data_IF_098614118554
#
_entry.id   IF_098614118554
#
_cell.length_a   1.000
_cell.length_b   1.000
_cell.length_c   1.000
_cell.angle_alpha   90.00
_cell.angle_beta   90.00
_cell.angle_gamma   90.00
#
_symmetry.space_group_name_H-M   'P 1'
#
loop_
_entity.id
_entity.type
_entity.pdbx_description
1 polymer ?
#
# COMPACT_ATOMS: atom_id res chain seq x y z
N UNK A 1 59.71 -37.80 9.75
CA UNK A 1 59.52 -37.05 11.31
C UNK A 1 57.90 -36.96 10.70
N UNK A 2 56.96 -38.12 11.55
CA UNK A 2 55.74 -37.35 11.66
C UNK A 2 55.45 -36.91 13.16
N UNK A 3 54.46 -35.15 13.15
CA UNK A 3 54.17 -35.05 13.55
C UNK A 3 52.38 -34.99 14.01
N UNK A 4 52.07 -35.42 14.77
CA UNK A 4 50.32 -35.04 14.90
C UNK A 4 49.96 -33.99 15.77
N UNK A 5 48.97 -33.79 15.74
CA UNK A 5 48.45 -32.80 16.47
C UNK A 5 47.19 -34.04 16.88
N UNK A 6 46.13 -33.92 19.03
CA UNK A 6 45.45 -34.31 18.78
C UNK A 6 44.15 -32.89 18.80
N UNK A 7 43.06 -33.83 18.04
CA UNK A 7 41.61 -33.30 18.01
C UNK A 7 41.03 -33.66 19.29
N UNK A 8 40.99 -32.56 20.05
CA UNK A 8 40.32 -31.99 21.70
C UNK A 8 40.23 -30.64 21.96
N UNK A 9 39.59 -30.02 22.39
CA UNK A 9 39.25 -28.93 22.51
C UNK A 9 38.67 -27.56 21.80
N UNK A 10 38.15 -27.45 21.31
CA UNK A 10 37.24 -25.78 20.91
C UNK A 10 35.43 -25.71 21.10
N UNK A 11 35.40 -26.85 22.19
CA UNK A 11 33.65 -26.80 22.36
C UNK A 11 34.20 -25.69 23.54
N UNK A 12 32.96 -24.58 23.90
CA UNK A 12 32.76 -23.71 24.57
C UNK A 12 34.28 -22.26 24.04
N UNK A 13 33.32 -21.05 24.26
CA UNK A 13 33.38 -19.91 24.18
C UNK A 13 33.25 -19.43 22.51
N UNK A 14 31.93 -19.72 22.18
CA UNK A 14 31.29 -18.64 21.04
C UNK A 14 30.02 -17.60 21.82
N UNK A 15 29.75 -17.73 22.73
CA UNK A 15 29.12 -16.92 23.59
C UNK A 15 29.75 -15.74 24.21
N UNK A 16 29.14 -14.25 23.32
CA UNK A 16 29.78 -12.83 23.26
C UNK A 16 31.03 -12.51 22.87
N UNK A 17 30.71 -11.78 21.82
CA UNK A 17 31.06 -10.59 21.78
C UNK A 17 31.31 -10.30 19.80
N UNK A 18 29.97 -9.37 19.19
CA UNK A 18 30.66 -8.79 18.49
C UNK A 18 29.61 -7.98 18.20
N UNK A 19 28.87 -7.07 18.40
CA UNK A 19 28.36 -5.83 17.20
C UNK A 19 28.88 -5.63 16.21
N UNK A 20 28.96 -6.88 15.14
CA UNK A 20 29.77 -6.62 13.62
C UNK A 20 28.50 -6.31 13.03
N UNK A 21 28.41 -5.27 12.29
CA UNK A 21 27.21 -5.19 11.39
C UNK A 21 27.27 -6.32 10.29
N UNK A 22 25.85 -6.46 10.76
CA UNK A 22 25.35 -8.42 9.60
C UNK A 22 25.03 -7.53 8.33
N UNK A 23 26.50 -8.22 7.62
CA UNK A 23 25.95 -8.98 5.94
C UNK A 23 24.77 -9.33 6.29
N UNK A 24 23.53 -8.71 5.62
CA UNK A 24 22.67 -9.52 5.74
C UNK A 24 22.83 -11.19 4.55
N UNK A 25 22.81 -12.50 5.41
CA UNK A 25 23.38 -13.39 4.38
C UNK A 25 22.74 -13.20 3.20
N UNK A 26 24.00 -13.40 2.13
CA UNK A 26 23.57 -13.52 0.70
C UNK A 26 22.90 -14.51 0.52
N UNK A 27 21.53 -14.84 0.60
CA UNK A 27 20.99 -15.68 -0.11
C UNK A 27 19.86 -16.56 0.74
N UNK A 28 19.02 -15.22 1.53
CA UNK A 28 17.71 -15.45 1.92
C UNK A 28 16.86 -15.74 0.75
N UNK A 29 16.86 -16.75 0.39
CA UNK A 29 15.74 -17.37 -0.99
C UNK A 29 14.37 -17.07 -0.54
N UNK A 30 14.15 -16.27 -1.66
CA UNK A 30 12.68 -15.38 -1.78
C UNK A 30 11.54 -16.49 -0.99
N UNK A 31 11.04 -16.15 -0.02
CA UNK A 31 10.34 -16.75 0.16
C UNK A 31 8.79 -17.14 -0.83
N UNK A 32 8.47 -18.74 -0.48
CA UNK A 32 7.57 -18.94 -1.33
C UNK A 32 6.20 -18.47 -0.95
N UNK A 33 5.04 -18.01 -1.90
CA UNK A 33 3.81 -17.61 -2.12
C UNK A 33 2.88 -18.97 -1.67
N UNK A 34 1.63 -19.06 -1.16
CA UNK A 34 0.76 -20.21 -1.06
C UNK A 34 -0.13 -20.33 -2.54
N UNK A 35 0.75 -21.36 -3.38
CA UNK A 35 0.01 -21.34 -4.75
C UNK A 35 -1.35 -22.50 -4.39
N UNK A 36 -2.18 -23.22 -3.74
CA UNK A 36 -3.20 -23.79 -3.45
C UNK A 36 -4.24 -23.17 -2.63
N UNK A 37 -5.69 -22.90 -2.89
CA UNK A 37 -6.59 -22.45 -1.61
C UNK A 37 -6.30 -23.55 -0.60
N UNK A 38 -5.95 -22.95 -0.02
CA UNK A 38 -5.79 -23.32 1.93
C UNK A 38 -4.40 -24.05 2.15
N UNK A 39 -3.77 -23.71 1.00
CA UNK A 39 -2.21 -23.16 1.45
C UNK A 39 -1.73 -22.08 2.24
N UNK A 40 -0.88 -21.87 3.69
CA UNK A 40 -0.60 -20.87 3.89
C UNK A 40 1.19 -20.18 3.90
N UNK A 41 1.26 -18.80 3.45
CA UNK A 41 1.95 -18.39 2.40
C UNK A 41 3.35 -18.33 3.55
N UNK A 42 4.68 -18.81 2.91
CA UNK A 42 5.91 -18.62 3.66
C UNK A 42 5.97 -17.04 4.75
N UNK A 43 7.25 -17.47 5.82
CA UNK A 43 7.14 -16.53 6.38
C UNK A 43 8.72 -16.34 6.78
N UNK A 44 9.17 -15.10 7.17
CA UNK A 44 10.69 -14.89 7.78
C UNK A 44 10.52 -13.74 9.06
N UNK A 45 11.19 -13.76 9.76
CA UNK A 45 11.38 -13.11 10.68
C UNK A 45 12.72 -11.64 10.12
N UNK A 46 12.14 -10.40 10.22
CA UNK A 46 13.23 -9.74 9.41
C UNK A 46 13.79 -9.04 10.42
N UNK A 47 15.44 -9.92 10.01
CA UNK A 47 16.39 -9.42 10.85
C UNK A 47 16.85 -8.13 11.73
N UNK A 48 15.94 -7.19 11.25
CA UNK A 48 16.38 -5.68 11.65
C UNK A 48 15.32 -5.09 12.74
N UNK A 49 14.02 -5.61 12.19
CA UNK A 49 12.87 -4.89 13.08
C UNK A 49 12.35 -5.56 14.09
N UNK A 50 12.55 -7.32 13.89
CA UNK A 50 11.77 -8.82 15.10
C UNK A 50 10.59 -8.48 14.26
N UNK A 51 9.56 -8.02 13.01
CA UNK A 51 8.51 -8.24 12.78
C UNK A 51 8.53 -9.02 11.48
N UNK A 52 7.47 -10.13 11.68
CA UNK A 52 7.57 -11.13 10.71
C UNK A 52 6.78 -10.42 9.24
N UNK A 53 7.57 -11.03 8.19
CA UNK A 53 7.24 -10.89 6.99
C UNK A 53 6.58 -12.03 6.38
N UNK A 54 5.63 -12.24 5.65
CA UNK A 54 4.75 -13.22 4.92
C UNK A 54 4.86 -12.84 3.53
N UNK A 55 5.06 -13.73 2.66
CA UNK A 55 5.57 -13.38 0.59
C UNK A 55 3.80 -13.83 0.32
N UNK A 56 2.63 -12.91 -0.18
CA UNK A 56 1.68 -13.16 -0.61
C UNK A 56 1.83 -13.14 -1.89
N UNK A 57 2.43 -13.04 -2.72
CA UNK A 57 2.84 -13.27 -4.40
C UNK A 57 3.98 -13.66 -4.72
N UNK A 58 4.31 -14.59 -5.88
CA UNK A 58 5.56 -14.66 -6.15
C UNK A 58 5.34 -15.31 -8.10
N UNK A 59 6.14 -15.34 -8.52
CA UNK A 59 6.18 -15.95 -10.13
C UNK A 59 5.64 -17.38 -10.57
N UNK A 60 5.10 -17.92 -9.82
CA UNK A 60 4.34 -18.92 -9.86
C UNK A 60 2.49 -18.44 -9.86
N UNK A 61 2.39 -18.15 -8.64
CA UNK A 61 0.95 -17.52 -8.55
C UNK A 61 0.58 -15.88 -9.84
N UNK A 62 1.76 -15.14 -9.25
CA UNK A 62 1.68 -13.82 -10.32
C UNK A 62 2.62 -14.07 -11.38
N UNK A 63 2.89 -14.78 -12.37
CA UNK A 63 3.54 -14.51 -13.40
C UNK A 63 3.94 -13.37 -14.53
N UNK A 64 2.99 -12.33 -14.37
CA UNK A 64 3.28 -10.85 -14.72
C UNK A 64 3.65 -9.88 -13.92
N UNK A 65 3.51 -10.63 -12.07
CA UNK A 65 3.44 -9.42 -10.97
C UNK A 65 2.27 -9.35 -10.87
N UNK A 66 2.21 -9.29 -9.43
CA UNK A 66 1.25 -8.78 -8.95
C UNK A 66 1.25 -6.96 -8.01
N UNK A 67 0.14 -6.47 -7.69
CA UNK A 67 0.26 -5.20 -7.30
C UNK A 67 -1.17 -4.83 -6.55
N UNK A 68 -1.01 -4.33 -5.29
CA UNK A 68 -2.33 -3.33 -4.73
C UNK A 68 -2.26 -2.56 -5.58
N UNK A 69 -3.41 -1.28 -5.71
CA UNK A 69 -3.26 -0.96 -6.82
C UNK A 69 -2.95 0.64 -5.90
N UNK A 70 -3.34 1.22 -4.73
CA UNK A 70 -2.55 2.35 -4.10
C UNK A 70 -2.83 1.96 -2.39
N UNK A 71 -1.78 2.89 -1.52
CA UNK A 71 -1.84 2.80 -0.77
C UNK A 71 -2.97 3.47 0.53
N UNK A 72 -3.71 3.64 -0.56
CA UNK A 72 -5.34 4.76 0.42
C UNK A 72 -6.54 3.95 -0.13
N UNK A 73 -6.20 2.57 -0.87
CA UNK A 73 -7.09 1.93 -0.95
C UNK A 73 -7.62 0.69 0.17
N UNK A 74 -8.64 0.56 0.73
CA UNK A 74 -8.64 -0.21 1.52
C UNK A 74 -8.44 -2.30 0.85
N UNK A 75 -7.41 -2.41 1.42
CA UNK A 75 -6.54 -3.87 0.72
C UNK A 75 -6.84 -4.89 1.64
N UNK A 76 -7.75 -4.44 3.02
CA UNK A 76 -7.79 -5.24 4.52
C UNK A 76 -9.98 -5.28 4.38
N UNK A 77 -9.95 -6.46 4.60
CA UNK A 77 -11.26 -6.28 5.04
C UNK A 77 -11.56 -5.50 6.46
N UNK A 78 -13.08 -5.70 7.34
CA UNK A 78 -13.40 -5.42 8.40
C UNK A 78 -12.20 -6.77 9.87
N UNK A 79 -12.53 -8.27 8.76
CA UNK A 79 -12.32 -9.27 9.39
C UNK A 79 -10.36 -9.41 9.33
N UNK A 80 -9.87 -8.57 8.78
CA UNK A 80 -8.47 -8.71 8.38
C UNK A 80 -8.07 -9.88 7.15
N UNK A 81 -9.06 -10.00 6.02
CA UNK A 81 -8.50 -10.61 5.05
C UNK A 81 -7.91 -9.79 3.86
N UNK A 82 -7.27 -9.85 3.41
CA UNK A 82 -6.34 -9.44 2.56
C UNK A 82 -6.71 -9.59 1.24
N UNK A 83 -6.73 -8.62 0.31
CA UNK A 83 -6.72 -8.71 -1.05
C UNK A 83 -5.75 -7.68 -1.91
N UNK A 84 -5.56 -8.61 -3.81
CA UNK A 84 -4.59 -8.00 -4.02
C UNK A 84 -4.71 -8.86 -5.17
N UNK A 85 -4.21 -7.31 -6.86
CA UNK A 85 -4.22 -8.24 -8.39
C UNK A 85 -3.58 -8.73 -8.35
N UNK A 86 -3.54 -9.57 -8.97
CA UNK A 86 -2.55 -10.80 -9.91
C UNK A 86 -3.11 -10.70 -11.48
N UNK A 87 -1.58 -10.32 -11.78
CA UNK A 87 -1.56 -10.45 -13.67
C UNK A 87 -0.44 -12.04 -14.08
N UNK A 88 -2.14 -12.87 -14.03
CA UNK A 88 -2.00 -13.91 -14.08
C UNK A 88 -1.66 -14.59 -15.87
N UNK A 89 -1.50 -13.81 -16.81
CA UNK A 89 -1.38 -14.20 -18.20
C UNK A 89 0.12 -13.68 -18.83
N UNK A 90 1.15 -14.46 -19.09
CA UNK A 90 2.36 -13.92 -19.21
C UNK A 90 2.32 -12.81 -20.59
N UNK A 91 1.54 -13.14 -21.56
CA UNK A 91 1.16 -12.42 -22.60
C UNK A 91 0.29 -11.44 -23.28
N UNK A 92 -1.00 -10.89 -22.00
CA UNK A 92 -1.89 -10.36 -21.58
C UNK A 92 -1.92 -9.30 -20.34
N UNK A 93 -0.93 -8.64 -20.44
CA UNK A 93 -1.17 -7.55 -19.40
C UNK A 93 -2.91 -6.95 -18.68
N UNK A 94 -3.70 -7.28 -19.18
CA UNK A 94 -4.89 -6.88 -19.03
C UNK A 94 -6.03 -7.71 -18.65
N UNK A 95 -4.96 -8.90 -18.61
CA UNK A 95 -5.67 -10.26 -17.74
C UNK A 95 -5.33 -10.37 -16.28
N UNK A 96 -6.38 -10.16 -15.55
CA UNK A 96 -6.52 -10.28 -13.90
C UNK A 96 -7.09 -10.77 -13.27
N UNK A 97 -6.57 -11.66 -11.97
CA UNK A 97 -7.38 -12.43 -10.94
C UNK A 97 -7.07 -11.85 -9.52
N UNK A 98 -7.90 -11.45 -8.90
CA UNK A 98 -8.06 -10.68 -7.50
C UNK A 98 -8.00 -12.17 -6.49
N UNK A 99 -6.54 -12.08 -5.83
CA UNK A 99 -6.28 -13.29 -4.85
C UNK A 99 -6.52 -12.53 -3.65
N UNK A 100 -7.47 -13.76 -2.81
CA UNK A 100 -7.57 -13.32 -1.46
C UNK A 100 -7.02 -14.32 -0.49
N UNK A 101 -6.36 -13.73 0.68
CA UNK A 101 -6.09 -14.01 2.13
C UNK A 101 -6.33 -14.03 3.32
N UNK A 102 -6.65 -14.68 4.16
CA UNK A 102 -7.71 -15.05 5.15
C UNK A 102 -6.29 -14.01 6.37
N UNK A 103 -6.93 -13.61 7.46
CA UNK A 103 -5.89 -13.08 8.78
C UNK A 103 -4.94 -13.58 8.58
N UNK A 104 -4.51 -14.96 8.81
CA UNK A 104 -3.79 -15.89 9.31
C UNK A 104 -3.09 -15.98 7.83
N UNK A 105 -2.81 -15.56 7.01
CA UNK A 105 -2.42 -15.40 5.57
C UNK A 105 -2.50 -16.94 4.92
N UNK A 106 -3.89 -17.55 4.98
CA UNK A 106 -4.03 -18.89 4.20
C UNK A 106 -4.79 -18.18 2.97
N UNK A 107 -4.24 -18.92 2.19
CA UNK A 107 -4.85 -18.56 0.37
C UNK A 107 -6.59 -19.07 0.31
N UNK A 108 -6.97 -18.22 0.52
CA UNK A 108 -8.86 -18.25 0.24
C UNK A 108 -9.33 -18.97 -1.16
N UNK A 109 -8.83 -17.60 -2.22
CA UNK A 109 -9.11 -17.52 -2.96
C UNK A 109 -8.17 -16.83 -4.37
N UNK A 110 -7.75 -17.92 -5.52
CA UNK A 110 -6.74 -17.12 -6.29
C UNK A 110 -7.36 -16.38 -7.35
N UNK A 111 -8.47 -16.38 -7.75
CA UNK A 111 -9.56 -15.64 -7.73
C UNK A 111 -10.86 -15.20 -7.52
N UNK A 112 -11.27 -14.07 -6.59
CA UNK A 112 -12.33 -13.93 -5.96
C UNK A 112 -13.52 -13.76 -6.99
N UNK A 113 -12.94 -12.65 -8.11
CA UNK A 113 -14.38 -12.55 -9.54
C UNK A 113 -15.25 -14.08 -9.70
N UNK A 114 -13.68 -15.11 -10.39
CA UNK A 114 -14.57 -16.01 -10.42
C UNK A 114 -15.64 -16.66 -8.91
N UNK A 115 -14.94 -16.78 -8.01
CA UNK A 115 -15.35 -17.39 -6.75
C UNK A 115 -16.97 -16.89 -6.74
N UNK A 116 -17.32 -15.39 -6.97
CA UNK A 116 -18.06 -14.82 -6.95
C UNK A 116 -19.33 -15.13 -8.03
N UNK A 117 -18.63 -15.50 -8.64
CA UNK A 117 -19.61 -16.22 -10.12
C UNK A 117 -20.01 -15.03 -11.14
N UNK A 118 -18.68 -13.94 -11.23
CA UNK A 118 -18.34 -13.02 -12.41
C UNK A 118 -17.30 -13.41 -12.90
N UNK A 119 -17.26 -13.28 -14.37
CA UNK A 119 -16.37 -13.27 -15.41
C UNK A 119 -16.14 -12.29 -15.97
N UNK A 120 -16.48 -11.16 -16.02
CA UNK A 120 -15.74 -9.92 -16.61
C UNK A 120 -13.70 -9.53 -15.77
N UNK A 121 -13.60 -8.79 -16.65
CA UNK A 121 -12.32 -7.51 -16.03
C UNK A 121 -12.66 -6.67 -14.74
N UNK A 122 -12.06 -7.19 -13.91
CA UNK A 122 -12.21 -6.23 -12.70
C UNK A 122 -10.81 -5.13 -12.90
N UNK A 123 -10.35 -4.23 -13.20
CA UNK A 123 -9.02 -3.40 -13.23
C UNK A 123 -8.93 -2.84 -12.07
N UNK A 124 -9.70 -2.30 -10.94
CA UNK A 124 -9.69 -2.23 -9.61
C UNK A 124 -10.33 -2.77 -8.85
N UNK A 125 -9.97 -3.28 -7.46
CA UNK A 125 -10.18 -4.21 -6.55
C UNK A 125 -9.78 -3.57 -5.15
N UNK A 126 -11.25 -3.83 -4.05
CA UNK A 126 -10.64 -2.86 -2.93
C UNK A 126 -12.32 -3.87 -2.18
N UNK A 127 -11.84 -3.81 -0.62
CA UNK A 127 -12.85 -4.08 0.20
C UNK A 127 -13.52 -3.35 0.53
N UNK A 128 -14.80 -4.08 0.97
CA UNK A 128 -16.07 -2.76 1.48
C UNK A 128 -15.20 -2.94 2.79
N UNK A 129 -15.53 -1.49 3.50
CA UNK A 129 -15.40 -1.00 4.76
C UNK A 129 -16.07 -1.44 5.87
N UNK A 130 -17.27 -2.60 5.41
CA UNK A 130 -18.21 -2.52 6.47
C UNK A 130 -18.86 -4.05 6.56
N UNK A 131 -18.59 -4.53 5.00
CA UNK A 131 -19.11 -5.88 5.01
C UNK A 131 -17.42 -6.49 4.65
N UNK A 132 -17.94 -7.96 4.78
CA UNK A 132 -16.77 -9.22 3.69
C UNK A 132 -17.74 -9.39 2.35
N UNK A 133 -17.52 -8.44 1.71
CA UNK A 133 -17.71 -8.43 -0.01
C UNK A 133 -16.43 -7.31 -0.81
N UNK A 134 -16.50 -7.70 -1.63
CA UNK A 134 -15.28 -6.90 -2.30
C UNK A 134 -16.16 -5.66 -3.29
N UNK A 135 -15.23 -5.04 -3.39
CA UNK A 135 -15.96 -3.97 -5.00
C UNK A 135 -15.19 -3.74 -5.98
N UNK A 136 -15.27 -4.08 -7.05
CA UNK A 136 -14.49 -4.01 -8.84
C UNK A 136 -14.69 -2.91 -9.32
N UNK A 137 -14.10 -2.01 -10.12
CA UNK A 137 -14.28 -1.19 -11.61
C UNK A 137 -13.96 -2.10 -13.01
N UNK A 138 -15.58 -2.33 -13.23
CA UNK A 138 -15.53 -2.54 -14.63
C UNK A 138 -15.90 -1.37 -16.23
N UNK A 139 -14.44 -1.29 -16.59
CA UNK A 139 -15.43 0.07 -17.68
C UNK A 139 -15.66 1.14 -16.76
N UNK A 140 -17.40 1.22 -16.83
CA UNK A 140 -18.04 2.69 -16.28
C UNK A 140 -18.63 2.02 -14.94
N UNK A 141 -18.64 0.79 -14.62
CA UNK A 141 -19.64 -0.44 -13.78
C UNK A 141 -19.07 -0.69 -12.57
N UNK A 142 -19.20 -0.18 -11.01
CA UNK A 142 -18.64 -0.68 -10.09
C UNK A 142 -19.71 -2.15 -9.84
N UNK A 143 -18.87 -3.05 -9.79
CA UNK A 143 -19.54 -4.81 -9.09
C UNK A 143 -19.31 -5.00 -7.57
N UNK A 144 -20.00 -5.26 -7.13
CA UNK A 144 -20.15 -5.59 -5.35
C UNK A 144 -19.94 -7.12 -5.89
N UNK A 145 -18.98 -8.04 -5.23
CA UNK A 145 -18.19 -9.11 -5.18
C UNK A 145 -18.36 -9.89 -3.94
N UNK A 146 -19.11 -10.81 -3.59
CA UNK A 146 -19.14 -11.82 -3.00
C UNK A 146 -18.70 -13.37 -2.79
N UNK A 147 -17.16 -13.54 -2.67
CA UNK A 147 -16.54 -15.15 -2.93
C UNK A 147 -17.06 -15.95 -2.25
N UNK A 148 -17.85 -15.38 -1.04
CA UNK A 148 -18.14 -16.35 0.19
C UNK A 148 -19.77 -16.75 0.09
N UNK A 149 -20.71 -16.39 -0.90
CA UNK A 149 -21.80 -16.47 -1.34
C UNK A 149 -22.26 -16.53 -2.19
N UNK A 150 -20.91 -16.51 -3.37
CA UNK A 150 -20.94 -17.36 -4.86
C UNK A 150 -21.61 -15.79 -6.12
N UNK A 151 -21.78 -14.73 -5.22
CA UNK A 151 -23.14 -13.98 -6.17
C UNK A 151 -22.01 -12.72 -6.15
N UNK A 152 -22.01 -12.10 -7.08
CA UNK A 152 -21.89 -10.51 -7.63
C UNK A 152 -23.23 -9.83 -7.61
N UNK A 153 -23.34 -8.23 -7.51
CA UNK A 153 -24.65 -7.63 -8.42
C UNK A 153 -23.60 -6.49 -9.11
N UNK A 154 -24.15 -5.91 -10.18
CA UNK A 154 -23.76 -3.81 -10.72
C UNK A 154 -24.72 -3.19 -8.79
N UNK A 155 -23.24 -2.41 -8.71
CA UNK A 155 -23.79 -1.39 -7.32
C UNK A 155 -24.10 -0.17 -8.57
N UNK A 156 -23.26 0.00 -8.97
CA UNK A 156 -23.01 1.43 -9.55
C UNK A 156 -23.00 1.00 -11.15
N UNK A 157 -23.78 1.57 -11.91
CA UNK A 157 -23.60 1.58 -13.45
C UNK A 157 -23.54 3.34 -14.02
N UNK A 158 -22.23 3.53 -14.30
CA UNK A 158 -22.27 5.36 -14.36
C UNK A 158 -22.83 5.66 -15.91
N UNK A 159 -22.76 4.68 -16.87
CA UNK A 159 -23.71 4.90 -18.16
C UNK A 159 -24.94 5.06 -17.94
N UNK A 160 -25.43 4.97 -16.77
CA UNK A 160 -27.11 5.19 -16.46
C UNK A 160 -26.96 6.44 -16.01
N UNK A 161 -26.22 7.13 -15.36
CA UNK A 161 -26.27 8.47 -14.26
C UNK A 161 -26.16 9.59 -15.41
N UNK A 162 -26.59 10.64 -14.70
CA UNK A 162 -26.72 12.34 -15.47
C UNK A 162 -25.53 12.17 -16.10
N UNK A 163 -25.42 12.91 -17.24
CA UNK A 163 -24.03 13.53 -17.71
C UNK A 163 -23.27 14.88 -16.54
N UNK A 164 -21.94 14.71 -16.72
CA UNK A 164 -21.54 15.77 -16.09
C UNK A 164 -21.71 17.20 -16.83
N UNK A 165 -21.89 18.02 -15.23
CA UNK A 165 -22.35 18.97 -15.99
C UNK A 165 -21.67 20.86 -15.92
N UNK A 166 -21.59 21.14 -16.77
CA UNK A 166 -20.35 22.52 -16.84
C UNK A 166 -21.19 23.64 -15.91
N UNK A 167 -20.65 24.83 -15.80
CA UNK A 167 -20.59 25.86 -14.88
C UNK A 167 -22.04 26.89 -16.40
N UNK A 168 -21.72 26.25 -17.22
CA UNK A 168 -23.10 26.96 -18.32
C UNK A 168 -24.27 26.07 -18.59
N UNK A 169 -23.96 24.84 -17.49
CA UNK A 169 -25.53 23.72 -17.57
C UNK A 169 -25.23 23.02 -19.08
N UNK A 170 -23.88 23.04 -19.82
CA UNK A 170 -23.76 21.94 -20.81
C UNK A 170 -23.58 20.48 -20.50
N UNK A 171 -24.27 19.57 -20.74
CA UNK A 171 -23.74 17.84 -20.36
C UNK A 171 -22.74 17.27 -21.15
N UNK A 172 -21.96 16.68 -20.46
CA UNK A 172 -20.61 16.27 -20.60
C UNK A 172 -20.40 14.70 -20.19
N UNK A 173 -20.97 13.54 -21.24
CA UNK A 173 -20.92 12.42 -21.01
C UNK A 173 -19.52 11.73 -20.41
N UNK A 174 -19.98 11.29 -19.24
CA UNK A 174 -18.53 10.50 -18.81
C UNK A 174 -18.81 8.99 -19.80
N UNK A 175 -17.31 8.76 -20.21
CA UNK A 175 -17.50 7.24 -20.81
C UNK A 175 -16.47 6.80 -19.98
N UNK A 176 -15.71 7.01 -19.41
CA UNK A 176 -14.54 5.93 -18.70
C UNK A 176 -14.56 6.46 -17.36
N UNK A 177 -14.12 5.39 -16.14
CA UNK A 177 -13.88 5.93 -15.25
C UNK A 177 -12.39 5.25 -14.94
N UNK A 178 -11.61 6.23 -14.26
CA UNK A 178 -9.97 6.66 -14.09
C UNK A 178 -9.68 5.48 -13.18
N UNK A 179 -9.92 6.11 -12.05
CA UNK A 179 -10.08 5.48 -10.72
C UNK A 179 -11.09 5.81 -10.17
N UNK A 180 -11.81 4.53 -8.72
CA UNK A 180 -12.19 3.84 -8.13
C UNK A 180 -12.13 4.23 -6.41
N UNK A 181 -12.59 4.54 -5.49
CA UNK A 181 -12.32 4.10 -4.21
C UNK A 181 -13.14 3.89 -3.20
N UNK A 182 -13.50 2.79 -2.50
CA UNK A 182 -14.22 3.05 -1.32
C UNK A 182 -13.56 3.87 0.06
N UNK A 183 -14.14 4.37 0.56
CA UNK A 183 -14.64 5.41 1.67
C UNK A 183 -15.09 4.38 2.83
N UNK A 184 -14.66 5.52 3.76
CA UNK A 184 -15.98 5.15 5.19
C UNK A 184 -17.26 4.75 5.08
N UNK A 185 -18.02 3.93 5.53
CA UNK A 185 -18.78 3.32 5.47
C UNK A 185 -19.96 2.60 3.97
N UNK A 186 -18.58 2.31 3.19
CA UNK A 186 -19.01 2.28 1.63
C UNK A 186 -19.40 3.38 0.89
N UNK A 187 -19.06 4.59 1.54
CA UNK A 187 -19.31 5.70 0.09
C UNK A 187 -17.89 5.50 -0.75
N UNK A 188 -18.22 5.69 -2.25
CA UNK A 188 -17.31 5.69 -2.84
C UNK A 188 -17.25 6.66 -3.71
N UNK A 189 -16.19 6.95 -4.55
CA UNK A 189 -15.61 7.90 -5.69
C UNK A 189 -15.51 7.21 -6.74
N UNK A 190 -15.64 7.61 -7.65
CA UNK A 190 -15.29 7.36 -8.86
C UNK A 190 -14.50 9.22 -10.05
N UNK A 191 -13.32 8.69 -10.24
CA UNK A 191 -13.13 9.28 -11.14
C UNK A 191 -13.52 9.44 -12.30
N UNK A 192 -14.59 10.65 -12.79
CA UNK A 192 -14.86 10.42 -14.76
C UNK A 192 -14.31 11.15 -15.25
N UNK A 193 -14.04 10.22 -16.55
CA UNK A 193 -13.36 11.48 -17.35
C UNK A 193 -14.52 11.40 -18.87
N UNK A 194 -14.94 12.85 -19.27
CA UNK A 194 -15.58 12.63 -20.42
C UNK A 194 -14.63 11.94 -21.72
N UNK A 195 -15.03 11.15 -22.71
CA UNK A 195 -14.14 11.36 -24.09
C UNK A 195 -14.42 12.93 -24.92
N UNK A 196 -14.92 14.07 -24.65
CA UNK A 196 -15.41 14.99 -24.98
C UNK A 196 -13.85 16.15 -24.75
N UNK A 197 -13.14 16.55 -25.81
CA UNK A 197 -12.28 17.61 -25.62
C UNK A 197 -12.98 18.99 -25.04
N UNK A 198 -12.90 19.51 -23.89
CA UNK A 198 -13.26 20.68 -23.88
C UNK A 198 -11.77 22.14 -23.90
N UNK A 199 -11.91 23.05 -24.62
CA UNK A 199 -10.73 23.81 -24.19
C UNK A 199 -9.13 23.03 -24.48
N UNK A 200 -9.09 22.56 -25.66
CA UNK A 200 -7.94 21.21 -25.66
C UNK A 200 -7.71 20.13 -24.69
N UNK A 201 -8.42 19.96 -23.56
CA UNK A 201 -8.37 18.97 -22.68
C UNK A 201 -9.98 18.07 -22.14
N UNK A 202 -9.61 16.82 -21.84
CA UNK A 202 -10.69 15.68 -21.49
C UNK A 202 -11.57 16.93 -20.25
N UNK A 203 -12.22 16.81 -20.26
CA UNK A 203 -13.21 17.12 -19.16
C UNK A 203 -13.55 16.15 -18.35
N UNK A 204 -13.26 16.70 -17.24
CA UNK A 204 -12.76 15.33 -16.22
C UNK A 204 -13.64 15.94 -14.70
N UNK A 205 -14.01 15.22 -13.90
CA UNK A 205 -15.29 14.80 -12.35
C UNK A 205 -15.49 13.96 -11.48
N UNK A 206 -15.59 13.93 -10.66
CA UNK A 206 -15.75 12.91 -9.46
C UNK A 206 -17.44 12.86 -9.66
N UNK A 207 -17.72 11.40 -9.57
CA UNK A 207 -18.80 10.82 -8.88
C UNK A 207 -18.45 10.50 -7.84
N UNK A 208 -19.70 10.88 -6.48
CA UNK A 208 -19.34 10.10 -5.25
C UNK A 208 -20.66 9.78 -4.78
N UNK A 209 -20.69 8.66 -4.28
CA UNK A 209 -21.87 7.71 -3.55
C UNK A 209 -22.08 7.30 -2.48
N UNK A 210 -22.72 7.29 -1.44
CA UNK A 210 -23.17 6.48 -0.19
C UNK A 210 -23.59 5.13 -0.12
N UNK A 211 -23.67 4.58 0.38
CA UNK A 211 -24.16 3.01 0.92
C UNK A 211 -25.71 2.76 0.64
N UNK A 212 -26.34 3.71 0.81
CA UNK A 212 -27.94 3.79 0.47
C UNK A 212 -28.11 4.13 -1.13
N UNK A 213 -27.03 4.58 -1.87
CA UNK A 213 -27.05 4.92 -2.98
C UNK A 213 -27.41 6.45 -3.41
N UNK A 214 -27.36 7.69 -2.40
CA UNK A 214 -27.20 9.05 -2.86
C UNK A 214 -25.95 8.90 -3.89
N UNK A 215 -26.05 10.27 -4.83
CA UNK A 215 -25.51 10.25 -5.55
C UNK A 215 -24.95 11.71 -5.40
N UNK A 216 -23.96 11.98 -5.75
CA UNK A 216 -23.16 13.58 -5.95
C UNK A 216 -22.53 13.63 -7.43
N UNK A 217 -22.39 14.52 -7.59
CA UNK A 217 -21.05 14.45 -9.04
C UNK A 217 -20.84 15.97 -9.33
N UNK A 218 -19.53 16.12 -9.53
CA UNK A 218 -18.79 17.70 -9.89
C UNK A 218 -18.12 17.85 -10.75
N UNK A 219 -17.85 18.59 -11.41
CA UNK A 219 -16.97 18.36 -12.94
C UNK A 219 -16.09 19.24 -12.27
N UNK A 220 -14.36 19.16 -12.80
CA UNK A 220 -13.42 19.74 -12.74
C UNK A 220 -12.73 20.11 -14.03
N UNK A 221 -11.82 21.14 -13.38
CA UNK A 221 -12.18 21.93 -11.84
C UNK A 221 -12.90 22.89 -11.75
N UNK A 222 -13.16 23.11 -10.35
CA UNK A 222 -14.56 23.31 -10.01
C UNK A 222 -14.24 25.49 -10.78
N UNK A 223 -15.01 25.75 -10.88
CA UNK A 223 -15.31 27.22 -10.95
C UNK A 223 -13.82 28.24 -9.79
N UNK A 224 -13.19 28.68 -10.22
CA UNK A 224 -12.06 29.51 -9.46
C UNK A 224 -10.94 28.81 -9.11
N UNK A 225 -10.80 27.44 -9.54
CA UNK A 225 -9.63 26.51 -9.01
C UNK A 225 -8.41 26.90 -9.89
N UNK A 226 -7.42 27.54 -9.73
CA UNK A 226 -6.52 27.47 -10.20
C UNK A 226 -5.14 25.82 -10.73
N UNK A 227 -6.39 24.98 -11.10
CA UNK A 227 -6.09 23.90 -11.58
C UNK A 227 -6.26 23.76 -13.27
N UNK A 228 -4.92 23.58 -13.91
CA UNK A 228 -4.46 23.12 -15.01
C UNK A 228 -5.39 22.22 -15.67
N UNK A 229 -5.21 21.32 -15.39
CA UNK A 229 -6.31 20.44 -16.02
C UNK A 229 -6.53 18.78 -15.32
N UNK A 230 -7.79 18.76 -15.02
CA UNK A 230 -7.98 17.63 -13.63
C UNK A 230 -7.16 17.44 -12.39
N UNK A 231 -7.36 16.37 -11.87
CA UNK A 231 -6.71 15.85 -10.36
C UNK A 231 -5.91 14.57 -10.98
N UNK A 232 -4.64 14.53 -10.25
CA UNK A 232 -4.25 13.03 -10.50
C UNK A 232 -4.50 12.12 -9.51
N UNK A 233 -5.16 12.44 -8.43
CA UNK A 233 -5.64 11.32 -7.31
C UNK A 233 -6.51 11.61 -6.88
N UNK A 234 -7.65 10.88 -6.56
CA UNK A 234 -8.35 10.88 -5.25
C UNK A 234 -7.95 10.05 -3.77
N UNK A 235 -8.34 10.54 -2.57
CA UNK A 235 -8.54 9.30 -1.30
C UNK A 235 -9.16 9.96 -0.67
N UNK A 236 -10.02 9.05 0.41
CA UNK A 236 -10.59 9.38 1.44
C UNK A 236 -9.88 9.67 2.63
N UNK A 237 -10.29 10.26 3.16
CA UNK A 237 -10.29 10.49 4.95
C UNK A 237 -11.34 9.65 4.94
N UNK A 238 -10.72 9.26 6.68
CA UNK A 238 -11.30 8.64 7.15
C UNK A 238 -12.42 9.34 8.19
N UNK A 239 -12.58 10.39 8.25
CA UNK A 239 -13.06 11.26 8.85
C UNK A 239 -15.08 10.42 8.71
N UNK A 240 -16.01 10.49 9.94
CA UNK A 240 -16.79 10.19 9.83
C UNK A 240 -17.88 10.83 8.56
N UNK A 241 -17.28 12.24 8.51
CA UNK A 241 -18.35 13.02 7.35
C UNK A 241 -17.72 12.64 5.80
N UNK A 242 -16.78 11.75 5.88
CA UNK A 242 -16.38 10.85 4.99
C UNK A 242 -15.59 11.79 3.81
N UNK A 243 -14.79 12.97 4.33
CA UNK A 243 -14.40 13.81 3.50
C UNK A 243 -13.43 13.15 2.34
N UNK A 244 -13.06 13.49 0.84
CA UNK A 244 -12.68 12.86 0.23
C UNK A 244 -11.71 14.31 -0.08
N UNK A 245 -10.34 13.83 -1.03
CA UNK A 245 -9.29 14.91 -0.89
C UNK A 245 -8.97 14.45 -2.48
N UNK A 246 -8.89 15.67 -3.44
CA UNK A 246 -8.70 15.80 -4.35
C UNK A 246 -7.10 15.83 -4.72
N UNK A 247 -6.32 15.55 -5.31
CA UNK A 247 -5.15 15.96 -5.66
C UNK A 247 -4.49 16.93 -7.18
N UNK A 248 -4.25 17.16 -6.71
CA UNK A 248 -3.40 18.61 -7.86
C UNK A 248 -2.40 18.93 -8.14
N UNK A 249 -1.64 17.79 -8.74
CA UNK A 249 -0.13 17.97 -8.64
C UNK A 249 0.60 19.26 -8.76
N UNK A 250 0.27 20.51 -9.28
CA UNK A 250 1.05 21.87 -9.56
C UNK A 250 -0.11 22.91 -8.97
N UNK A 251 -1.19 22.47 -8.34
CA UNK A 251 -2.41 23.40 -7.30
C UNK A 251 -2.50 23.20 -5.81
N UNK A 252 -3.39 24.25 -5.69
CA UNK A 252 -3.57 23.67 -3.75
C UNK A 252 -4.43 22.33 -3.94
N UNK A 253 -4.57 21.88 -2.89
CA UNK A 253 -5.39 20.46 -3.21
C UNK A 253 -6.74 21.09 -1.94
N UNK A 254 -7.73 19.94 -2.36
CA UNK A 254 -8.91 20.56 -1.86
C UNK A 254 -9.76 18.71 -1.09
N UNK A 255 -9.81 19.49 0.04
CA UNK A 255 -11.15 18.45 0.54
C UNK A 255 -12.49 18.68 0.18
N UNK A 256 -13.34 17.24 0.02
CA UNK A 256 -14.85 17.88 -0.12
C UNK A 256 -15.60 16.73 0.85
N UNK A 257 -16.41 17.15 1.61
CA UNK A 257 -17.49 16.13 1.79
C UNK A 257 -18.12 15.26 0.94
N UNK A 258 -18.35 13.60 1.31
CA UNK A 258 -18.64 13.18 0.34
C UNK A 258 -20.21 13.24 -0.84
N UNK A 259 -20.55 13.96 -0.03
CA UNK A 259 -22.27 14.75 -0.60
C UNK A 259 -21.84 16.23 -1.68
N UNK A 260 -20.46 16.43 -1.38
CA UNK A 260 -19.73 18.13 -2.32
C UNK A 260 -20.31 18.81 -1.66
N UNK A 261 -20.76 18.80 -0.44
CA UNK A 261 -21.78 19.84 -0.17
C UNK A 261 -20.68 21.14 0.31
N UNK A 262 -19.46 20.72 1.24
CA UNK A 262 -18.59 21.28 1.72
C UNK A 262 -17.01 21.13 1.20
N UNK A 263 -15.78 22.41 0.96
CA UNK A 263 -15.18 22.43 0.17
C UNK A 263 -14.12 23.05 1.73
N UNK A 264 -12.44 22.32 1.32
CA UNK A 264 -11.46 23.03 2.43
C UNK A 264 -10.14 22.73 1.51
N UNK A 265 -9.62 24.09 1.53
CA UNK A 265 -8.74 24.01 0.94
C UNK A 265 -7.02 23.74 2.01
N UNK A 266 -6.56 23.10 1.40
CA UNK A 266 -5.30 22.56 2.24
C UNK A 266 -4.14 23.47 1.71
N UNK A 267 -3.61 24.12 2.55
CA UNK A 267 -1.98 24.82 2.63
C UNK A 267 -0.78 24.33 1.96
N UNK A 268 -1.23 23.18 1.40
CA UNK A 268 -0.76 22.40 0.51
C UNK A 268 -0.77 22.21 -1.01
N UNK A 269 0.25 21.93 -1.35
CA UNK A 269 0.22 21.11 -3.36
C UNK A 269 0.56 19.61 -3.86
N UNK A 270 1.23 19.03 -2.61
CA UNK A 270 2.25 17.49 -2.30
C UNK A 270 1.06 16.30 -3.21
N UNK A 271 0.98 15.84 -3.61
CA UNK A 271 0.61 14.72 -4.58
C UNK A 271 0.28 13.14 -3.35
N UNK A 272 1.03 12.83 -3.25
CA UNK A 272 1.32 11.65 -2.00
C UNK A 272 1.31 11.90 -0.81
N UNK A 273 0.05 11.18 -0.62
CA UNK A 273 -0.18 11.63 0.81
C UNK A 273 -1.10 10.34 1.29
N UNK A 274 -1.15 10.29 3.24
CA UNK A 274 -1.71 8.82 3.80
C UNK A 274 -2.64 9.96 4.61
N UNK A 275 -3.65 8.83 5.41
CA UNK A 275 -4.84 9.14 5.87
C UNK A 275 -4.73 8.62 7.42
N UNK A 276 -5.00 9.44 8.47
CA UNK A 276 -5.63 8.40 9.70
C UNK A 276 -6.53 9.43 10.21
N UNK A 277 -7.22 8.35 11.72
CA UNK A 277 -7.76 9.22 12.53
C UNK A 277 -7.29 9.55 14.02
N UNK A 278 -7.08 10.42 14.51
CA UNK A 278 -6.58 10.86 16.09
C UNK A 278 -7.48 10.03 16.79
N UNK A 279 -7.12 9.61 17.75
CA UNK A 279 -7.92 9.25 18.85
C UNK A 279 -8.11 10.62 19.98
N UNK A 280 -7.60 11.81 19.21
CA UNK A 280 -8.36 13.19 19.82
C UNK A 280 -9.79 13.72 18.91
N UNK A 281 -10.18 12.64 17.97
CA UNK A 281 -11.41 12.92 17.26
C UNK A 281 -11.49 13.75 16.46
N UNK A 282 -10.19 14.05 15.57
CA UNK A 282 -9.95 14.45 14.70
C UNK A 282 -9.54 13.77 13.23
N UNK A 283 -9.36 13.67 12.49
CA UNK A 283 -9.29 13.37 10.81
C UNK A 283 -7.98 13.92 10.72
N UNK A 284 -6.67 13.25 10.10
CA UNK A 284 -5.48 14.11 9.43
C UNK A 284 -4.80 13.45 8.60
N UNK A 285 -4.83 14.36 7.46
CA UNK A 285 -3.62 13.83 6.16
C UNK A 285 -2.26 14.16 6.67
N UNK A 286 -1.46 13.35 6.18
CA UNK A 286 0.15 13.22 6.31
C UNK A 286 0.64 13.15 4.98
N UNK A 287 0.86 14.66 4.93
CA UNK A 287 2.27 14.95 3.44
C UNK A 287 3.36 15.59 4.03
N UNK A 288 4.26 15.60 2.65
CA UNK A 288 5.42 15.98 2.78
C UNK A 288 4.85 17.67 2.80
N UNK A 289 5.64 18.26 3.49
CA UNK A 289 5.58 19.82 3.59
C UNK A 289 6.45 20.25 2.22
N UNK A 290 5.47 21.53 1.71
CA UNK A 290 5.72 21.60 0.16
C UNK A 290 5.55 23.24 -0.01
N UNK A 291 6.40 23.98 -1.08
CA UNK A 291 5.95 25.25 -1.85
C UNK A 291 5.73 25.48 -2.95
N UNK A 292 5.22 26.32 -3.55
CA UNK A 292 5.14 26.83 -4.62
C UNK A 292 6.35 27.55 -4.92
N UNK A 293 7.19 26.61 -5.75
CA UNK A 293 8.52 27.83 -6.49
C UNK A 293 8.11 29.02 -7.17
N UNK A 294 9.13 29.66 -7.09
CA UNK A 294 9.17 31.16 -7.65
C UNK A 294 10.11 31.01 -9.20
N UNK A 295 10.10 32.33 -9.75
CA UNK A 295 11.20 32.50 -10.71
C UNK A 295 11.15 31.29 -12.16
N UNK A 296 12.05 31.01 -12.43
CA UNK A 296 12.51 30.22 -14.07
C UNK A 296 11.84 28.81 -13.37
N UNK A 297 11.24 28.64 -11.91
CA UNK A 297 10.42 27.05 -11.67
C UNK A 297 9.24 27.43 -11.16
N UNK A 298 8.83 28.92 -11.81
CA UNK A 298 7.36 29.19 -11.14
C UNK A 298 6.17 28.37 -11.44
N UNK A 299 5.39 27.88 -10.44
CA UNK A 299 4.16 26.70 -10.68
C UNK A 299 4.39 25.40 -10.41
N UNK A 300 6.18 25.28 -10.73
CA UNK A 300 6.15 24.05 -9.70
C UNK A 300 6.40 23.64 -8.47
N UNK A 301 6.24 22.51 -7.85
CA UNK A 301 6.27 22.13 -6.26
C UNK A 301 7.26 21.97 -5.75
N UNK A 302 7.91 22.54 -5.23
CA UNK A 302 9.45 22.68 -4.16
C UNK A 302 8.93 21.75 -3.27
N UNK A 303 9.84 20.57 -2.52
CA UNK A 303 9.87 20.23 -1.07
C UNK A 303 10.31 21.65 0.00
N UNK A 304 9.67 21.20 0.85
CA UNK A 304 10.80 21.58 2.48
C UNK A 304 11.12 20.67 3.11
N UNK A 305 12.41 21.17 3.90
CA UNK A 305 13.30 20.20 4.48
C UNK A 305 13.90 20.77 5.17
N UNK A 306 15.14 19.88 5.84
CA UNK A 306 15.86 20.31 6.84
C UNK A 306 17.10 19.45 6.60
N UNK A 307 18.56 20.33 7.01
CA UNK A 307 19.71 19.54 6.76
C UNK A 307 19.92 19.06 8.84
N UNK A 308 20.15 17.84 8.87
CA UNK A 308 20.77 17.51 10.52
C UNK A 308 21.58 16.13 9.71
N UNK A 309 22.48 16.55 10.44
CA UNK A 309 23.86 16.35 10.59
C UNK A 309 24.39 15.79 8.91
N UNK A 310 24.13 17.31 8.63
CA UNK A 310 25.05 17.40 7.35
C UNK A 310 23.99 16.97 6.43
N UNK A 311 22.55 15.65 6.08
CA UNK A 311 22.17 15.12 5.86
C UNK A 311 20.59 15.92 5.55
N UNK A 312 20.09 16.39 4.15
CA UNK A 312 18.74 16.68 3.99
C UNK A 312 17.88 16.24 4.42
N UNK A 313 16.77 16.50 4.31
CA UNK A 313 15.43 15.26 4.87
C UNK A 313 14.43 16.21 4.49
N UNK A 314 13.19 15.60 4.03
CA UNK A 314 11.89 16.68 3.75
C UNK A 314 11.07 16.41 5.38
N UNK A 315 10.70 17.56 5.49
CA UNK A 315 9.57 17.91 6.56
C UNK A 315 7.99 17.33 6.18
N UNK A 316 7.71 16.72 7.10
CA UNK A 316 6.40 16.29 7.00
C UNK A 316 5.46 16.83 8.05
N UNK A 317 4.05 16.52 7.85
CA UNK A 317 3.30 17.45 8.25
C UNK A 317 1.86 16.65 8.64
N UNK A 318 1.04 16.87 9.60
CA UNK A 318 -0.15 16.61 10.16
C UNK A 318 -1.01 17.91 9.87
N UNK A 319 -1.96 17.66 8.93
CA UNK A 319 -3.01 18.69 8.19
C UNK A 319 -4.18 18.24 8.58
N UNK A 320 -5.08 19.03 9.53
CA UNK A 320 -6.60 18.76 9.85
C UNK A 320 -8.00 18.85 8.65
N UNK A 321 -8.26 17.43 8.14
CA UNK A 321 -9.01 17.61 6.76
C UNK A 321 -10.41 18.43 6.84
N UNK A 322 -10.60 18.75 8.05
CA UNK A 322 -12.09 19.50 8.59
C UNK A 322 -11.27 21.05 7.68
N UNK A 323 -10.09 21.69 8.13
CA UNK A 323 -9.96 22.97 8.33
C UNK A 323 -8.91 23.23 7.10
N UNK A 324 -8.27 21.97 6.58
CA UNK A 324 -7.04 22.31 5.63
C UNK A 324 -5.92 22.42 6.17
N UNK A 325 -5.60 22.80 7.56
CA UNK A 325 -4.59 23.25 8.37
C UNK A 325 -3.45 22.68 8.37
N UNK A 326 -2.21 22.72 8.50
CA UNK A 326 -1.04 22.19 9.59
C UNK A 326 -1.11 22.62 10.32
N UNK A 327 -1.32 21.22 11.36
CA UNK A 327 -1.60 21.09 13.08
C UNK A 327 -0.29 20.79 13.88
N UNK A 328 0.59 20.33 13.05
CA UNK A 328 2.17 19.22 13.18
C UNK A 328 2.67 19.55 12.42
N UNK A 329 4.26 19.34 12.52
CA UNK A 329 5.56 19.13 11.82
C UNK A 329 6.49 18.46 11.83
N UNK A 330 6.99 17.54 11.32
CA UNK A 330 7.52 16.31 11.56
C UNK A 330 8.85 16.00 11.06
N UNK A 331 9.93 15.18 11.19
CA UNK A 331 11.10 14.78 10.77
C UNK A 331 11.96 15.77 10.71
N UNK A 332 11.91 16.73 11.12
CA UNK A 332 13.13 17.81 11.61
C UNK A 332 14.06 18.00 12.84
N UNK A 333 13.87 16.83 13.83
CA UNK A 333 14.28 17.21 14.93
C UNK A 333 15.64 16.04 14.80
N UNK A 334 15.99 16.15 16.04
CA UNK A 334 17.33 14.81 15.82
C UNK A 334 17.29 13.61 16.04
N UNK A 335 16.17 13.36 16.00
CA UNK A 335 16.05 11.79 16.30
C UNK A 335 16.27 10.61 14.91
N UNK A 336 16.03 9.76 15.16
CA UNK A 336 16.70 8.61 14.02
C UNK A 336 16.86 9.18 12.48
N UNK A 337 17.72 8.49 11.66
CA UNK A 337 17.91 8.37 10.34
C UNK A 337 16.98 7.67 9.58
N UNK A 338 15.98 7.29 9.78
CA UNK A 338 14.52 6.00 9.11
C UNK A 338 13.62 7.39 8.79
N UNK A 339 13.61 7.59 7.07
CA UNK A 339 12.57 8.05 6.44
C UNK A 339 12.04 7.18 5.04
N UNK A 340 11.12 6.63 6.06
CA UNK A 340 9.96 6.22 4.62
C UNK A 340 8.75 7.11 4.19
N UNK A 341 8.84 7.49 3.57
CA UNK A 341 8.09 8.99 2.90
C UNK A 341 7.64 9.70 1.49
N UNK A 342 8.17 8.68 0.99
CA UNK A 342 7.84 8.47 -0.72
C UNK A 342 6.41 8.16 -0.88
N UNK A 343 5.68 7.04 -0.31
CA UNK A 343 3.99 7.25 -0.04
C UNK A 343 3.81 7.11 1.52
N UNK A 344 2.60 7.72 1.78
CA UNK A 344 2.25 6.76 3.39
C UNK A 344 0.77 6.58 2.52
N UNK A 345 0.33 5.55 4.00
CA UNK A 345 -0.75 4.88 3.75
C UNK A 345 -1.91 5.81 4.51
N UNK A 346 -3.07 5.07 3.74
CA UNK A 346 -4.73 5.12 4.43
C UNK A 346 -4.77 4.35 5.71
N UNK A 347 -4.55 4.72 7.02
CA UNK A 347 -5.18 4.12 7.95
C UNK A 347 -6.40 4.02 8.96
N UNK A 348 -7.26 3.02 8.89
CA UNK A 348 -8.05 2.90 9.50
C UNK A 348 -7.80 2.94 11.19
N UNK A 349 -6.43 2.69 11.49
CA UNK A 349 -6.26 2.36 12.88
C UNK A 349 -6.16 3.51 13.33
N UNK A 350 -6.04 4.22 15.27
CA UNK A 350 -6.25 5.48 15.44
C UNK A 350 -4.46 5.79 15.14
N UNK A 351 -4.39 6.74 14.96
CA UNK A 351 -2.86 7.49 15.32
C UNK A 351 -2.10 6.91 14.28
N UNK A 352 -2.26 5.70 13.92
CA UNK A 352 -1.05 5.09 13.27
C UNK A 352 -1.28 5.13 11.69
N UNK A 353 -0.13 5.14 10.90
CA UNK A 353 -0.04 4.95 9.54
C UNK A 353 1.45 4.44 9.48
N UNK A 354 1.49 4.15 7.76
CA UNK A 354 2.50 3.24 7.20
C UNK A 354 3.02 4.56 6.56
N UNK A 355 4.36 4.28 6.39
CA UNK A 355 5.65 4.84 4.88
C UNK A 355 5.96 4.33 4.56
N UNK A 356 5.95 4.62 3.31
CA UNK A 356 6.96 3.48 2.28
C UNK A 356 8.32 4.39 1.86
N UNK A 357 9.32 4.30 1.50
CA UNK A 357 10.43 4.09 0.49
C UNK A 357 11.09 3.12 -0.31
N UNK A 358 12.37 3.61 -1.29
CA UNK A 358 12.56 2.39 -2.14
C UNK A 358 13.43 1.29 -1.48
N UNK A 359 13.71 1.41 -0.17
CA UNK A 359 14.27 0.80 0.64
C UNK A 359 13.74 0.18 2.21
N UNK A 360 12.79 0.64 2.36
CA UNK A 360 11.91 0.43 3.51
C UNK A 360 10.60 0.66 3.34
N UNK A 361 9.83 0.17 4.54
CA UNK A 361 8.34 0.46 5.26
C UNK A 361 8.41 0.99 6.65
N UNK A 362 7.97 1.70 7.18
CA UNK A 362 8.20 2.82 8.38
C UNK A 362 6.78 2.59 9.11
N UNK A 363 6.94 1.85 10.24
CA UNK A 363 5.56 2.87 11.31
C UNK A 363 5.44 4.15 11.82
N UNK A 364 4.62 5.16 11.64
CA UNK A 364 4.58 6.33 12.34
C UNK A 364 3.71 6.12 13.58
N UNK A 365 3.33 6.58 14.74
CA UNK A 365 2.45 7.03 15.48
C UNK A 365 2.27 8.45 15.91
N UNK A 366 1.03 8.96 16.19
CA UNK A 366 1.26 10.60 16.60
C UNK A 366 0.81 10.45 17.86
N UNK A 367 1.20 11.13 18.64
CA UNK A 367 0.65 11.46 20.08
C UNK A 367 0.44 12.77 19.99
N UNK A 368 -0.64 13.20 21.20
CA UNK A 368 -0.83 14.34 21.45
C UNK A 368 -0.95 14.87 23.16
N UNK A 369 -0.90 16.77 22.87
CA UNK A 369 -0.41 16.77 24.65
C UNK A 369 -1.78 16.86 24.97
N UNK A 370 -2.34 17.36 26.39
CA UNK A 370 -3.53 17.42 27.09
C UNK A 370 -4.33 18.41 26.52
N UNK A 371 -4.52 19.18 25.65
CA UNK A 371 -5.38 19.70 24.92
C UNK A 371 -5.99 18.98 23.78
N UNK A 372 -5.48 17.87 23.71
CA UNK A 372 -5.31 17.06 22.23
C UNK A 372 -5.19 17.59 21.06
N UNK A 373 -3.84 18.56 20.70
CA UNK A 373 -3.33 18.70 19.59
C UNK A 373 -1.82 18.13 19.45
N UNK A 374 -1.77 17.74 18.58
CA UNK A 374 -0.44 16.52 18.08
C UNK A 374 0.76 17.54 18.35
N UNK A 375 1.66 16.60 19.47
CA UNK A 375 2.48 17.29 19.81
C UNK A 375 3.94 16.40 19.13
N UNK A 376 3.60 15.26 18.95
CA UNK A 376 5.01 14.30 18.75
C UNK A 376 4.71 13.24 17.45
N UNK A 377 5.16 12.66 16.58
CA UNK A 377 5.63 11.89 15.76
C UNK A 377 6.77 10.93 16.02
N UNK A 378 6.46 9.82 16.52
CA UNK A 378 7.18 8.68 16.59
C UNK A 378 7.62 7.78 15.34
N UNK A 379 8.32 7.32 14.95
CA UNK A 379 8.64 6.17 14.05
C UNK A 379 9.30 4.86 14.75
N UNK A 380 8.84 4.21 13.56
CA UNK A 380 9.99 2.28 14.04
C UNK A 380 10.06 1.96 12.34
N UNK A 381 11.54 1.51 11.92
CA UNK A 381 11.28 0.77 10.54
C UNK A 381 10.86 -0.48 11.04
N UNK A 382 9.48 -1.04 10.07
CA UNK A 382 9.05 -2.23 10.08
C UNK A 382 9.26 -3.03 9.48
N UNK A 383 10.53 -3.03 8.00
CA UNK A 383 11.28 -3.81 7.26
C UNK A 383 12.22 -2.85 6.51
N UNK A 384 12.98 -3.60 6.15
CA UNK A 384 14.00 -2.83 4.94
C UNK A 384 14.08 -3.66 3.88
N UNK A 385 13.08 -4.55 3.54
CA UNK A 385 13.12 -5.93 2.66
C UNK A 385 13.09 -5.90 1.24
N UNK A 386 12.81 -4.44 1.10
CA UNK A 386 12.58 -3.99 -0.22
C UNK A 386 13.90 -3.88 -0.91
N UNK A 387 14.16 -4.48 -1.77
CA UNK A 387 15.67 -5.01 -2.45
C UNK A 387 16.12 -3.55 -3.22
N UNK A 388 17.03 -3.81 -2.74
CA UNK A 388 18.46 -2.59 -2.76
C UNK A 388 19.01 -2.38 -4.46
N UNK A 389 18.25 -3.19 -5.57
CA UNK A 389 18.64 -3.14 -6.81
C UNK A 389 17.92 -3.41 -7.48
N UNK A 390 16.72 -2.04 -7.63
CA UNK A 390 16.10 -1.86 -8.47
C UNK A 390 16.22 -0.56 -9.21
N UNK A 391 16.04 -1.18 -10.83
CA UNK A 391 16.21 -0.41 -11.76
C UNK A 391 14.98 -0.04 -11.63
N UNK A 392 14.48 1.24 -11.74
CA UNK A 392 13.37 1.87 -11.74
C UNK A 392 12.31 1.72 -12.99
N UNK A 393 11.20 0.89 -12.74
CA UNK A 393 10.59 0.08 -13.40
C UNK A 393 9.17 1.11 -13.47
N UNK A 394 9.43 2.75 -13.98
CA UNK A 394 8.43 3.46 -14.11
C UNK A 394 7.97 3.81 -12.74
N UNK A 395 7.50 5.02 -12.73
CA UNK A 395 6.84 5.62 -11.63
C UNK A 395 5.76 4.93 -10.94
N UNK A 396 5.30 3.84 -11.42
CA UNK A 396 4.43 2.50 -10.89
C UNK A 396 5.31 1.77 -9.68
N UNK A 397 6.84 1.93 -9.87
CA UNK A 397 6.95 0.88 -9.04
C UNK A 397 7.77 1.26 -7.86
N UNK A 398 7.37 2.10 -7.13
CA UNK A 398 7.34 2.29 -5.84
C UNK A 398 6.57 1.45 -4.69
N UNK A 399 7.53 1.25 -3.94
CA UNK A 399 6.79 0.48 -2.43
C UNK A 399 5.40 1.50 -1.98
N UNK A 400 4.37 0.74 -1.71
CA UNK A 400 3.19 1.00 -1.18
C UNK A 400 2.70 0.49 -0.48
N UNK A 401 2.66 0.97 1.24
CA UNK A 401 2.04 0.86 2.08
C UNK A 401 0.47 0.42 2.19
N UNK A 402 -0.37 -0.38 2.64
CA UNK A 402 -1.50 -0.32 3.30
C UNK A 402 -1.60 -0.39 4.45
N UNK A 403 -2.44 0.02 5.75
CA UNK A 403 -2.59 -0.86 6.73
C UNK A 403 -3.70 -1.37 6.83
N UNK A 404 -3.33 -2.46 8.02
CA UNK A 404 -4.79 -3.14 8.53
C UNK A 404 -5.50 -1.92 9.13
N UNK A 405 -6.91 -2.04 9.88
CA UNK A 405 -7.80 -1.51 11.32
C UNK A 405 -6.91 -1.65 12.57
N UNK A 406 -6.05 -2.16 12.32
CA UNK A 406 -5.44 -2.18 13.98
C UNK A 406 -4.29 -2.06 13.74
N UNK A 407 -3.53 -1.01 12.82
CA UNK A 407 -1.99 -0.57 12.77
C UNK A 407 -0.85 -1.72 12.89
N UNK A 408 -0.98 -2.90 12.86
CA UNK A 408 -0.32 -4.14 13.07
C UNK A 408 0.31 -4.68 11.85
N UNK A 409 -0.81 -4.70 10.98
CA UNK A 409 -0.29 -5.22 9.40
C UNK A 409 0.23 -3.90 8.66
N UNK A 410 0.65 -4.69 7.83
CA UNK A 410 0.69 -3.73 6.44
C UNK A 410 1.36 -4.34 5.07
N UNK A 411 -0.06 -4.29 4.48
CA UNK A 411 0.36 -5.20 3.01
C UNK A 411 1.33 -4.11 2.03
N UNK A 412 2.39 -4.51 1.37
CA UNK A 412 3.18 -3.66 0.52
C UNK A 412 3.71 -4.56 -0.36
N UNK A 413 4.10 -3.54 -1.69
CA UNK A 413 4.26 -4.46 -3.12
C UNK A 413 5.75 -4.10 -3.12
N UNK A 414 6.69 -5.01 -3.65
CA UNK A 414 8.10 -4.81 -3.46
C UNK A 414 8.87 -5.54 -4.98
N UNK A 415 9.32 -5.41 -5.37
CA UNK A 415 10.23 -5.81 -6.27
C UNK A 415 11.23 -6.51 -6.16
N UNK A 416 11.13 -8.24 -5.79
CA UNK A 416 11.99 -9.10 -5.11
C UNK A 416 12.47 -9.65 -6.55
N UNK A 417 14.26 -9.02 -6.64
CA UNK A 417 14.59 -10.05 -7.63
C UNK A 417 14.67 -9.20 -9.20
N UNK A 418 15.76 -9.19 -9.87
CA UNK A 418 16.01 -8.43 -10.97
C UNK A 418 14.59 -8.82 -12.09
N UNK A 419 14.30 -7.52 -12.85
CA UNK A 419 12.95 -7.62 -13.32
C UNK A 419 12.06 -6.11 -13.00
N UNK A 420 11.24 -5.86 -14.05
CA UNK A 420 10.23 -4.80 -13.56
C UNK A 420 8.50 -5.99 -13.59
N UNK A 421 8.85 -6.67 -12.27
CA UNK A 421 7.71 -7.26 -11.79
C UNK A 421 7.80 -7.61 -10.40
N UNK A 422 6.44 -6.78 -10.05
CA UNK A 422 6.13 -6.44 -8.26
C UNK A 422 5.69 -7.83 -7.41
N UNK A 423 5.76 -7.90 -6.35
CA UNK A 423 5.31 -9.12 -5.65
C UNK A 423 4.69 -8.41 -4.41
N UNK A 424 3.61 -8.99 -3.74
CA UNK A 424 3.09 -8.36 -2.50
C UNK A 424 3.50 -9.10 -1.14
N UNK A 425 4.02 -8.18 -0.23
CA UNK A 425 4.59 -9.21 1.04
C UNK A 425 2.81 -7.78 2.16
N UNK A 426 3.28 -9.03 3.14
CA UNK A 426 1.97 -8.27 4.54
C UNK A 426 3.42 -8.50 5.53
N UNK A 427 3.98 -7.67 6.18
CA UNK A 427 4.30 -7.26 7.55
C UNK A 427 3.50 -7.32 8.60
N UNK A 428 3.72 -8.11 9.41
CA UNK A 428 3.36 -8.67 10.77
C UNK A 428 3.99 -7.89 12.52
N UNK A 429 3.09 -6.98 12.86
CA UNK A 429 4.44 -6.23 14.18
C UNK A 429 3.79 -7.11 15.32
N UNK A 430 4.18 -6.87 16.23
CA UNK A 430 4.25 -7.81 17.19
C UNK A 430 3.77 -9.62 17.33
N UNK A 431 3.65 -10.17 16.02
CA UNK A 431 3.64 -11.62 15.55
C UNK A 431 4.49 -12.25 16.13
N UNK A 432 3.95 -13.49 17.16
CA UNK A 432 5.15 -14.30 16.96
C UNK A 432 5.38 -15.43 15.46
N UNK A 433 6.67 -15.27 15.22
CA UNK A 433 7.35 -15.77 14.03
C UNK A 433 6.57 -17.49 14.14
N UNK A 434 5.81 -18.24 13.09
CA UNK A 434 5.84 -19.70 13.41
C UNK A 434 7.18 -20.32 13.47
N UNK A 435 7.21 -21.45 14.34
CA UNK A 435 8.77 -21.56 14.73
C UNK A 435 9.57 -22.03 13.44
N UNK A 436 10.92 -21.62 13.00
CA UNK A 436 11.26 -21.78 11.86
C UNK A 436 11.00 -23.31 11.43
N UNK A 437 10.50 -23.97 9.75
CA UNK A 437 10.66 -24.89 9.73
C UNK A 437 12.10 -25.58 10.66
N UNK A 438 11.20 -27.33 11.15
CA UNK A 438 12.30 -28.12 11.57
C UNK A 438 13.72 -28.05 10.81
N UNK A 439 14.67 -27.68 11.55
CA UNK A 439 15.93 -27.73 10.63
C UNK A 439 15.98 -29.13 9.89
N UNK A 440 16.25 -29.44 8.68
CA UNK A 440 16.77 -30.27 7.91
C UNK A 440 17.61 -31.17 9.19
N UNK A 441 17.16 -32.24 9.30
CA UNK A 441 18.17 -33.18 9.94
C UNK A 441 19.20 -33.82 9.22
N UNK A 442 20.10 -33.06 8.82
CA UNK A 442 21.44 -33.67 8.03
C UNK A 442 22.16 -34.12 8.57
N UNK A 443 22.44 -35.31 8.06
CA UNK A 443 23.96 -35.97 9.02
C UNK A 443 24.88 -36.62 7.92
N UNK A 444 26.22 -35.56 8.21
CA UNK A 444 27.16 -35.36 7.20
C UNK A 444 27.90 -37.42 7.53
N UNK A 445 27.87 -37.71 6.56
CA UNK A 445 28.65 -39.05 6.49
C UNK A 445 29.62 -39.05 5.33
N UNK A 446 30.90 -38.48 5.63
CA UNK A 446 32.21 -38.07 4.48
C UNK A 446 31.79 -37.15 3.82
N UNK A 447 32.03 -36.83 2.66
CA UNK A 447 31.59 -35.89 1.70
C UNK A 447 30.24 -35.82 1.24
N UNK A 448 28.94 -36.67 1.72
CA UNK A 448 27.32 -36.71 1.73
C UNK A 448 26.86 -36.62 2.76
N UNK A 449 26.17 -35.27 2.75
CA UNK A 449 25.32 -35.03 3.14
C UNK A 449 23.46 -34.92 3.49
N UNK A 450 23.54 -36.69 4.17
CA UNK A 450 21.85 -36.98 4.46
C UNK A 450 20.93 -35.93 4.94
N UNK A 451 20.18 -35.33 4.27
CA UNK A 451 19.13 -34.28 4.67
C UNK A 451 17.28 -35.28 4.33
N UNK A 452 17.16 -35.32 5.80
CA UNK A 452 15.89 -35.73 6.00
C UNK A 452 15.02 -34.83 5.97
N UNK A 453 14.03 -33.77 5.05
CA UNK A 453 13.55 -33.05 5.41
C UNK A 453 12.21 -33.69 6.30
N UNK A 454 10.90 -32.64 7.39
CA UNK A 454 10.02 -33.22 8.13
C UNK A 454 8.79 -33.83 7.25
N UNK A 455 8.49 -33.33 6.05
CA UNK A 455 7.35 -33.61 5.04
C UNK A 455 7.84 -34.77 3.92
N UNK A 456 8.71 -35.27 3.89
CA UNK A 456 8.84 -36.22 3.37
C UNK A 456 10.48 -37.13 2.76
N UNK A 457 10.71 -37.91 1.84
CA UNK A 457 11.77 -38.62 1.23
C UNK A 457 12.99 -37.96 1.40
N UNK A 458 14.00 -38.66 1.93
CA UNK A 458 15.21 -38.28 2.47
C UNK A 458 16.15 -38.54 0.89
N UNK A 459 17.26 -37.06 0.91
CA UNK A 459 17.79 -36.39 0.06
C UNK A 459 18.98 -36.07 -0.01
N UNK A 460 20.19 -36.60 -0.58
CA UNK A 460 21.43 -36.71 -0.41
C UNK A 460 22.28 -35.61 -0.93
N UNK A 461 23.17 -34.31 -0.51
CA UNK A 461 23.77 -33.93 -1.43
C UNK A 461 25.36 -34.35 -1.23
N UNK A 462 26.19 -34.45 -1.95
CA UNK A 462 27.65 -34.97 -2.31
C UNK A 462 28.07 -33.55 -2.62
N UNK A 463 28.88 -33.32 -1.49
CA UNK A 463 29.77 -32.15 -1.06
C UNK A 463 31.18 -32.60 -1.79
N UNK A 464 31.61 -31.57 -3.14
CA UNK A 464 32.81 -31.80 -3.80
C UNK A 464 33.53 -30.52 -3.39
N UNK A 465 34.98 -31.13 -3.03
CA UNK A 465 35.88 -30.19 -2.70
C UNK A 465 36.09 -29.42 -3.65
N UNK A 466 36.31 -27.94 -3.96
CA UNK A 466 36.76 -27.12 -5.20
C UNK A 466 37.99 -27.70 -5.86
#
# INVERSE_FOLDING_TARGET
MKVNFPKSVLIALLCCASAGAQVPPAGVGLLASAHAVGDKAASMVDPVSGAVLYRLSDRTLCPQGAAHYYSYTPQFSPSGRMVFTCRYDATNQNLRHQVVYDADFKLLYADAGAAAGYRGDCTEIMWSTVKETLYCLTGTTVIELDPFKKTNRVVLDLAKKTPLMDSAGLAHPGNRALQFIVGPGDRMTVHIQSGVNYNGSNVVGIAAFDANGAYAQMLVPVAGDTAPSGFDEVQFSQSPKGRMTLVYGAAPNFSYTADLSSRVQFDDNHGHRGYFNGSNGRSYKVNAVNNTLTGKRAGQVGQIGCVVAGKWRPAFALYNVETGKKEFEFNCGPAPEIIAGDHFSSSAAPDVWFGSSDNMIARYTAHYDASGNPNQVTTETVTSLVGSNQKICGYWAFSRANSDSTGTKALFDSTAGGGCKTDVYVVAIGGVAPPPPPALACTLNGNILHCTPPSGNPFTIVVTEP
#
